data_IF_865374458683
#
_entry.id   IF_865374458683
#
_cell.length_a   1.000
_cell.length_b   1.000
_cell.length_c   1.000
_cell.angle_alpha   90.00
_cell.angle_beta   90.00
_cell.angle_gamma   90.00
#
_symmetry.space_group_name_H-M   'P 1'
#
loop_
_entity.id
_entity.type
_entity.pdbx_description
1 polymer ?
#
# COMPACT_ATOMS: atom_id res chain seq x y z
N UNK A 1 2.15 -19.23 3.34
CA UNK A 1 2.65 -19.78 1.42
C UNK A 1 2.82 -21.52 1.74
N UNK A 2 1.97 -22.29 1.21
CA UNK A 2 2.38 -23.65 1.48
C UNK A 2 2.37 -24.22 0.31
N UNK A 3 3.74 -24.32 -0.37
CA UNK A 3 4.81 -25.25 -1.39
C UNK A 3 3.69 -26.64 -0.99
N UNK A 4 2.75 -26.78 -2.66
CA UNK A 4 2.45 -28.37 -2.60
C UNK A 4 3.72 -29.05 -3.61
N UNK A 5 4.63 -29.84 -2.82
CA UNK A 5 5.15 -30.96 -3.53
C UNK A 5 4.85 -31.91 -4.55
N UNK A 6 4.31 -32.21 -5.62
CA UNK A 6 4.12 -32.95 -6.51
C UNK A 6 4.87 -33.68 -6.32
N UNK A 7 4.87 -34.81 -6.20
CA UNK A 7 5.89 -36.49 -5.91
C UNK A 7 5.79 -36.98 -7.83
N UNK A 8 4.82 -37.17 -8.35
CA UNK A 8 5.14 -37.67 -9.71
C UNK A 8 5.90 -36.53 -10.53
N UNK A 9 5.74 -35.24 -10.21
CA UNK A 9 6.37 -34.86 -11.49
C UNK A 9 7.80 -33.80 -10.51
N UNK A 10 8.20 -34.44 -9.38
CA UNK A 10 9.19 -33.59 -8.70
C UNK A 10 9.62 -31.87 -8.94
N UNK A 11 8.52 -30.98 -9.32
CA UNK A 11 8.03 -30.15 -9.55
C UNK A 11 7.23 -29.15 -8.58
N UNK A 12 7.91 -27.96 -7.85
CA UNK A 12 7.06 -27.13 -6.85
C UNK A 12 6.17 -26.77 -7.39
N UNK A 13 4.75 -26.95 -7.69
CA UNK A 13 3.30 -26.59 -7.85
C UNK A 13 2.94 -25.63 -7.34
N UNK A 14 2.85 -24.39 -8.45
CA UNK A 14 2.16 -23.10 -7.51
C UNK A 14 0.77 -23.22 -7.26
N UNK A 15 0.20 -23.99 -6.30
CA UNK A 15 -0.89 -24.40 -5.54
C UNK A 15 -1.31 -22.94 -4.66
N UNK A 16 -1.79 -21.75 -5.65
CA UNK A 16 -2.95 -20.96 -5.20
C UNK A 16 -3.38 -21.43 -4.23
N UNK A 17 -3.69 -21.24 -3.28
CA UNK A 17 -4.92 -21.69 -2.42
C UNK A 17 -5.92 -21.10 -3.48
N UNK A 18 -6.82 -21.88 -3.99
CA UNK A 18 -8.40 -21.58 -4.26
C UNK A 18 -9.20 -20.86 -3.49
N UNK A 19 -8.82 -19.83 -3.22
CA UNK A 19 -9.89 -19.73 -2.06
C UNK A 19 -10.89 -18.96 -3.21
N UNK A 20 -12.04 -20.16 -2.31
CA UNK A 20 -13.38 -20.20 -3.79
C UNK A 20 -14.36 -18.72 -3.44
N UNK A 21 -14.12 -18.54 -5.34
CA UNK A 21 -14.51 -17.46 -5.54
C UNK A 21 -15.58 -16.68 -4.95
N UNK A 22 -16.38 -17.43 -4.07
CA UNK A 22 -17.41 -16.93 -3.50
C UNK A 22 -16.92 -16.04 -2.15
N UNK A 23 -16.03 -16.75 -1.92
CA UNK A 23 -15.17 -16.28 -0.59
C UNK A 23 -14.17 -14.89 -0.79
N UNK A 24 -14.19 -15.27 -2.17
CA UNK A 24 -12.94 -14.14 -2.61
C UNK A 24 -13.87 -12.66 -2.70
N UNK A 25 -15.33 -12.94 -3.52
CA UNK A 25 -16.23 -11.85 -3.37
C UNK A 25 -16.58 -11.64 -2.15
N UNK A 26 -17.30 -12.14 -1.07
CA UNK A 26 -17.69 -11.93 0.21
C UNK A 26 -16.33 -11.39 1.01
N UNK A 27 -15.54 -11.89 1.15
CA UNK A 27 -14.28 -11.49 1.87
C UNK A 27 -13.95 -10.18 1.75
N UNK A 28 -13.34 -9.96 -0.51
CA UNK A 28 -12.87 -8.67 -0.85
C UNK A 28 -13.48 -7.55 -0.43
N UNK A 29 -15.15 -8.11 -0.47
CA UNK A 29 -16.17 -6.62 -0.15
C UNK A 29 -16.39 -6.38 1.24
N UNK A 30 -16.28 -7.72 2.31
CA UNK A 30 -16.29 -7.01 3.31
C UNK A 30 -14.65 -6.62 4.04
N UNK A 31 -13.63 -6.99 3.62
CA UNK A 31 -12.62 -5.64 3.72
C UNK A 31 -12.80 -4.67 2.98
N UNK A 32 -12.57 -4.85 1.94
CA UNK A 32 -13.19 -3.29 1.27
C UNK A 32 -13.92 -2.48 1.96
N UNK A 33 -14.87 -2.79 2.29
CA UNK A 33 -16.11 -1.61 3.55
C UNK A 33 -15.53 -1.66 4.19
N UNK A 34 -14.57 -2.54 5.17
CA UNK A 34 -14.17 -2.10 6.54
C UNK A 34 -13.07 -0.80 6.33
N UNK A 35 -12.09 -1.06 5.40
CA UNK A 35 -11.13 0.15 4.82
C UNK A 35 -11.31 1.32 4.17
N UNK A 36 -12.53 1.50 3.85
CA UNK A 36 -13.26 2.72 3.14
C UNK A 36 -14.10 3.25 4.34
N UNK A 37 -14.56 2.49 5.25
CA UNK A 37 -15.39 2.88 6.39
C UNK A 37 -14.89 3.11 7.61
N UNK A 38 -13.71 2.52 8.09
CA UNK A 38 -13.03 2.60 8.98
C UNK A 38 -11.52 3.67 9.03
N UNK A 39 -11.61 3.85 8.12
CA UNK A 39 -9.89 4.03 7.53
C UNK A 39 -10.23 6.28 7.93
N UNK A 40 -9.63 6.09 8.60
CA UNK A 40 -9.84 7.83 9.23
C UNK A 40 -10.12 8.69 8.30
N UNK A 41 -8.32 8.70 7.71
CA UNK A 41 -8.01 9.76 6.64
C UNK A 41 -9.46 9.96 5.70
N UNK A 42 -10.04 8.70 4.90
CA UNK A 42 -11.00 8.44 4.00
C UNK A 42 -12.42 9.38 4.77
N UNK A 43 -12.69 8.57 6.30
CA UNK A 43 -13.86 9.51 6.77
C UNK A 43 -14.00 10.81 7.12
N UNK A 44 -12.54 11.26 7.35
CA UNK A 44 -12.21 12.54 7.87
C UNK A 44 -12.76 13.55 6.65
N UNK A 45 -11.81 13.26 5.44
CA UNK A 45 -12.24 14.10 4.46
C UNK A 45 -14.19 13.60 3.79
N UNK A 46 -14.42 12.90 4.05
CA UNK A 46 -16.04 12.72 3.52
C UNK A 46 -16.73 13.70 4.66
N UNK A 47 -16.64 13.96 5.98
CA UNK A 47 -16.83 14.73 7.01
C UNK A 47 -16.59 16.57 6.78
N UNK A 48 -15.34 16.45 6.44
CA UNK A 48 -14.67 17.53 6.19
C UNK A 48 -15.53 18.19 4.56
N UNK A 49 -15.98 17.31 3.90
CA UNK A 49 -17.32 18.17 2.74
C UNK A 49 -17.73 19.29 3.44
N UNK A 50 -18.54 20.14 2.36
CA UNK A 50 -19.37 21.03 2.32
C UNK A 50 -20.93 21.17 2.61
N UNK A 51 -20.62 19.60 1.84
CA UNK A 51 -22.61 19.37 2.22
C UNK A 51 -22.03 17.57 1.21
N UNK A 52 -23.24 16.73 2.54
CA UNK A 52 -23.56 14.87 1.62
C UNK A 52 -23.34 15.33 0.07
N UNK A 53 -23.74 16.20 -0.64
CA UNK A 53 -23.50 15.63 -1.89
C UNK A 53 -22.16 15.97 -2.26
N UNK A 54 -21.41 16.89 -2.02
CA UNK A 54 -20.35 16.93 -2.54
C UNK A 54 -19.63 15.79 -1.68
N UNK A 55 -19.91 15.18 -0.79
CA UNK A 55 -18.99 13.81 -0.66
C UNK A 55 -19.22 12.93 -0.80
N UNK A 56 -20.71 12.68 -1.61
CA UNK A 56 -20.58 11.73 -2.53
C UNK A 56 -20.41 11.76 -4.06
N UNK A 57 -20.32 12.77 -4.50
CA UNK A 57 -19.62 13.30 -5.78
C UNK A 57 -17.85 12.57 -5.57
N UNK A 58 -17.31 13.16 -4.51
CA UNK A 58 -16.00 12.79 -4.28
C UNK A 58 -15.65 11.65 -3.79
N UNK A 59 -16.05 11.24 -3.41
CA UNK A 59 -16.23 9.47 -3.11
C UNK A 59 -16.62 8.61 -4.54
N UNK A 60 -17.48 8.92 -5.47
CA UNK A 60 -17.38 8.33 -6.41
C UNK A 60 -16.17 8.47 -7.54
N UNK A 61 -15.83 10.10 -7.47
CA UNK A 61 -14.59 10.05 -8.18
C UNK A 61 -13.63 9.59 -7.57
N UNK A 62 -13.44 9.46 -6.35
CA UNK A 62 -11.83 8.40 -6.45
C UNK A 62 -12.48 7.26 -6.45
N UNK A 63 -13.29 6.27 -6.11
CA UNK A 63 -13.38 5.33 -7.13
C UNK A 63 -13.33 4.99 -8.59
N UNK A 64 -13.65 6.19 -9.56
CA UNK A 64 -13.71 5.80 -10.44
C UNK A 64 -11.88 5.98 -11.03
N UNK A 65 -11.43 6.94 -10.53
CA UNK A 65 -9.63 6.93 -10.28
C UNK A 65 -9.38 5.37 -10.15
N UNK A 66 -9.54 4.98 -9.12
CA UNK A 66 -9.25 3.49 -8.43
C UNK A 66 -9.40 2.45 -9.38
N UNK A 67 -10.31 2.34 -10.32
CA UNK A 67 -10.36 1.52 -11.57
C UNK A 67 -9.09 1.79 -12.37
N UNK A 68 -8.79 3.29 -13.05
CA UNK A 68 -8.08 3.50 -13.84
C UNK A 68 -6.41 3.38 -12.90
N UNK A 69 -6.27 3.43 -12.03
CA UNK A 69 -5.40 3.18 -11.18
C UNK A 69 -5.01 1.46 -10.98
N UNK A 70 -5.40 1.00 -10.96
CA UNK A 70 -5.74 -0.71 -10.97
C UNK A 70 -5.01 -1.26 -12.69
N UNK A 71 -5.51 -0.53 -13.66
CA UNK A 71 -4.81 -0.45 -14.98
C UNK A 71 -3.58 -0.45 -15.22
N UNK A 72 -3.20 0.55 -14.53
CA UNK A 72 -1.64 1.29 -14.42
C UNK A 72 -0.80 0.29 -13.77
N UNK A 73 -1.02 -0.22 -12.75
CA UNK A 73 -0.29 -1.21 -11.58
C UNK A 73 -0.73 -2.90 -12.10
N UNK A 74 -2.00 -2.82 -12.66
CA UNK A 74 -1.42 -4.63 -13.02
C UNK A 74 -1.10 -4.70 -15.10
N UNK A 75 -1.54 -4.00 -15.71
CA UNK A 75 -0.86 -3.96 -16.99
C UNK A 75 1.24 -3.80 -16.94
N UNK A 76 2.13 -3.17 -16.72
CA UNK A 76 2.39 -3.27 -16.62
C UNK A 76 3.52 -4.46 -15.95
N UNK A 77 3.27 -5.19 -14.66
CA UNK A 77 3.10 -6.17 -13.81
C UNK A 77 3.08 -7.59 -14.87
N UNK A 78 2.08 -7.48 -15.41
CA UNK A 78 1.89 -8.10 -16.61
C UNK A 78 3.03 -8.53 -17.51
N UNK A 79 2.92 -7.66 -18.59
CA UNK A 79 4.05 -7.00 -19.06
C UNK A 79 5.39 -7.77 -19.04
N UNK A 80 5.64 -7.30 -17.91
CA UNK A 80 6.97 -7.62 -17.50
C UNK A 80 6.80 -8.86 -17.42
N UNK A 81 6.09 -9.85 -16.94
CA UNK A 81 6.57 -11.17 -16.63
C UNK A 81 6.48 -12.14 -18.09
N UNK A 82 5.45 -11.26 -19.01
CA UNK A 82 5.85 -11.99 -20.31
C UNK A 82 6.78 -11.53 -20.58
N UNK A 83 7.70 -10.53 -20.39
CA UNK A 83 8.84 -10.44 -21.09
C UNK A 83 10.22 -11.25 -20.82
N UNK A 84 9.45 -11.73 -19.75
CA UNK A 84 10.71 -12.85 -18.85
C UNK A 84 10.54 -13.86 -19.61
N UNK A 85 9.13 -14.44 -19.33
CA UNK A 85 8.73 -15.61 -20.68
C UNK A 85 9.19 -15.43 -21.86
N UNK A 86 9.27 -15.34 -22.29
CA UNK A 86 9.00 -15.16 -24.09
C UNK A 86 11.08 -14.02 -24.40
N UNK A 87 11.75 -14.70 -23.18
CA UNK A 87 12.82 -14.14 -23.64
C UNK A 87 13.74 -12.83 -24.00
N UNK A 88 12.53 -11.88 -23.79
CA UNK A 88 13.09 -10.14 -24.65
C UNK A 88 14.04 -9.66 -24.09
N UNK A 89 14.83 -9.00 -25.18
CA UNK A 89 16.08 -8.79 -24.92
C UNK A 89 16.12 -7.15 -24.95
N UNK A 90 16.58 -6.25 -24.03
CA UNK A 90 16.87 -5.07 -23.98
C UNK A 90 17.82 -4.79 -24.35
N UNK A 91 18.70 -3.61 -25.24
CA UNK A 91 20.15 -3.50 -25.46
C UNK A 91 20.79 -4.57 -25.81
N UNK A 92 20.10 -5.68 -26.20
CA UNK A 92 21.11 -6.96 -26.51
C UNK A 92 21.43 -8.09 -24.81
N UNK A 93 20.32 -7.52 -23.89
CA UNK A 93 20.28 -8.00 -22.67
C UNK A 93 19.24 -8.64 -21.89
N UNK A 94 19.09 -9.64 -21.93
CA UNK A 94 17.63 -10.40 -21.70
C UNK A 94 17.14 -9.53 -20.41
N UNK A 95 15.66 -9.61 -20.65
CA UNK A 95 15.05 -8.90 -19.67
C UNK A 95 14.79 -9.88 -18.24
N UNK A 96 15.37 -10.05 -17.25
CA UNK A 96 15.82 -10.48 -16.15
C UNK A 96 15.36 -10.10 -14.75
N UNK A 97 14.42 -10.29 -14.05
CA UNK A 97 13.81 -9.86 -12.78
C UNK A 97 14.00 -10.90 -11.68
N UNK A 98 14.67 -10.73 -10.35
CA UNK A 98 15.17 -11.49 -9.80
C UNK A 98 14.39 -11.71 -8.51
N UNK A 99 12.99 -11.11 -8.32
CA UNK A 99 12.12 -10.87 -7.11
C UNK A 99 10.70 -10.17 -7.62
N UNK A 100 9.62 -11.00 -7.62
CA UNK A 100 7.97 -10.93 -8.15
C UNK A 100 7.68 -8.98 -7.96
N UNK A 101 8.10 -8.79 -6.99
CA UNK A 101 7.70 -7.16 -6.37
C UNK A 101 8.83 -6.27 -7.36
N UNK A 102 9.86 -6.75 -8.02
CA UNK A 102 10.58 -5.77 -8.85
C UNK A 102 10.39 -5.63 -10.31
N UNK A 103 9.46 -6.65 -10.76
CA UNK A 103 8.73 -6.21 -12.22
C UNK A 103 8.71 -5.54 -12.60
N UNK A 104 7.96 -4.63 -11.45
CA UNK A 104 7.36 -2.97 -12.27
C UNK A 104 8.85 -2.19 -12.47
N UNK A 105 9.06 -1.87 -11.19
CA UNK A 105 10.59 -1.35 -11.35
C UNK A 105 11.59 -1.27 -12.37
N UNK A 106 11.78 -2.50 -12.48
CA UNK A 106 12.37 -2.92 -13.95
C UNK A 106 12.17 -3.10 -15.21
N UNK A 107 11.05 -2.82 -15.16
CA UNK A 107 10.01 -2.78 -17.00
C UNK A 107 10.31 -1.16 -16.60
N UNK A 108 9.72 -0.42 -15.43
CA UNK A 108 10.12 1.24 -15.84
C UNK A 108 11.34 1.68 -15.70
N UNK A 109 12.40 0.94 -15.62
CA UNK A 109 13.67 1.29 -16.05
C UNK A 109 13.91 0.67 -17.30
N UNK A 110 13.60 0.14 -18.49
CA UNK A 110 13.87 -0.72 -19.58
C UNK A 110 12.92 0.53 -20.75
N UNK A 111 11.93 0.89 -19.81
CA UNK A 111 11.19 1.90 -20.91
C UNK A 111 11.16 3.17 -21.14
N UNK A 112 11.23 3.84 -19.65
CA UNK A 112 11.66 5.10 -19.46
C UNK A 112 12.93 5.78 -20.32
N UNK A 113 13.13 6.76 -20.80
CA UNK A 113 14.08 8.07 -21.23
C UNK A 113 14.78 7.98 -19.40
N UNK A 114 16.32 7.87 -19.91
CA UNK A 114 17.00 8.08 -18.26
C UNK A 114 17.00 9.32 -17.46
N UNK A 115 16.20 10.72 -18.27
CA UNK A 115 15.67 11.85 -17.49
C UNK A 115 14.99 11.75 -17.12
N UNK A 116 14.39 10.49 -17.01
CA UNK A 116 12.80 10.59 -16.38
C UNK A 116 12.78 9.87 -15.08
N UNK A 117 13.67 9.10 -15.05
CA UNK A 117 13.63 7.56 -13.94
C UNK A 117 13.99 8.01 -12.47
N UNK A 118 14.41 9.34 -12.88
CA UNK A 118 14.84 10.21 -11.42
C UNK A 118 13.24 10.52 -10.78
N UNK A 119 12.73 11.11 -11.68
CA UNK A 119 11.45 11.50 -11.48
C UNK A 119 10.36 10.90 -10.82
N UNK A 120 10.61 9.77 -11.57
CA UNK A 120 9.54 8.00 -11.11
C UNK A 120 9.85 8.01 -10.03
N UNK A 121 11.60 7.97 -9.65
CA UNK A 121 11.84 7.34 -8.11
C UNK A 121 11.68 8.38 -7.67
N UNK A 122 11.63 9.90 -6.72
CA UNK A 122 11.57 10.67 -6.41
C UNK A 122 9.36 10.49 -6.30
N UNK A 123 8.64 10.41 -7.37
CA UNK A 123 7.53 10.32 -7.12
C UNK A 123 7.04 9.30 -6.36
N UNK A 124 7.62 7.85 -6.66
CA UNK A 124 7.69 6.83 -5.68
C UNK A 124 7.61 6.79 -4.00
N UNK A 125 9.13 7.23 -4.13
CA UNK A 125 9.26 7.52 -2.64
C UNK A 125 8.49 8.76 -2.11
N UNK A 126 7.74 9.84 -2.46
CA UNK A 126 7.31 10.76 -2.24
C UNK A 126 5.96 10.31 -1.91
N UNK A 127 5.07 9.17 -2.86
CA UNK A 127 4.05 8.63 -2.45
C UNK A 127 3.82 7.29 -1.53
N UNK A 128 5.12 6.90 -1.43
CA UNK A 128 5.29 6.28 0.36
C UNK A 128 5.51 6.98 1.70
N UNK A 129 5.98 8.10 1.07
CA UNK A 129 5.39 8.73 2.45
C UNK A 129 4.57 9.88 2.75
N UNK A 130 4.15 9.69 1.61
CA UNK A 130 2.71 10.54 1.72
C UNK A 130 1.49 9.47 2.41
N UNK A 131 1.72 8.32 1.87
CA UNK A 131 0.72 7.30 2.94
C UNK A 131 1.42 6.83 4.33
N UNK A 132 2.45 7.16 4.66
CA UNK A 132 3.05 6.70 6.11
C UNK A 132 2.74 7.95 6.80
N UNK A 133 3.18 9.26 6.32
CA UNK A 133 2.63 10.69 6.81
C UNK A 133 1.18 10.46 7.61
N UNK A 134 -0.11 9.77 6.61
CA UNK A 134 -1.31 9.82 6.54
C UNK A 134 -1.83 8.63 7.84
N UNK A 135 -0.71 7.31 7.83
CA UNK A 135 -1.11 6.09 8.86
C UNK A 135 -1.15 7.09 10.53
N UNK A 136 0.83 7.83 10.44
CA UNK A 136 1.24 8.04 11.19
C UNK A 136 0.59 9.04 11.75
N UNK A 137 -0.16 9.88 10.94
CA UNK A 137 -1.09 11.19 11.61
C UNK A 137 -2.84 10.54 12.57
N UNK A 138 -3.14 9.15 11.85
CA UNK A 138 -4.21 8.90 12.00
C UNK A 138 -3.99 7.69 13.48
N UNK A 139 -2.66 7.23 13.71
CA UNK A 139 -2.34 6.70 14.93
C UNK A 139 -1.80 7.48 15.74
N UNK A 140 -1.43 8.73 15.81
CA UNK A 140 -1.04 9.86 16.60
C UNK A 140 -2.51 10.58 16.98
N UNK A 141 -3.34 10.55 15.81
CA UNK A 141 -5.06 10.91 16.65
C UNK A 141 -5.64 10.10 17.45
N UNK A 142 -5.40 8.91 17.33
CA UNK A 142 -6.18 7.89 17.73
C UNK A 142 -5.18 7.76 19.24
N UNK A 143 -3.98 7.89 19.44
CA UNK A 143 -3.42 7.90 20.83
C UNK A 143 -3.72 8.96 21.43
N UNK A 144 -3.36 10.27 20.75
CA UNK A 144 -3.76 11.69 21.44
C UNK A 144 -5.03 11.27 22.25
N UNK A 145 -6.09 11.40 21.47
CA UNK A 145 -7.48 11.40 21.60
C UNK A 145 -8.22 10.73 22.28
N UNK A 146 -8.00 9.00 22.26
CA UNK A 146 -8.60 7.63 22.59
C UNK A 146 -7.78 7.14 23.84
N UNK A 147 -6.54 7.18 23.72
CA UNK A 147 -6.13 6.65 24.38
C UNK A 147 -5.41 7.45 25.51
N UNK A 148 -4.88 8.60 25.17
CA UNK A 148 -4.22 9.65 26.11
C UNK A 148 -5.10 10.64 27.03
N UNK A 149 -6.31 11.13 26.43
CA UNK A 149 -7.13 11.88 26.58
C UNK A 149 -8.13 11.39 27.29
N UNK A 150 -8.53 9.85 27.17
CA UNK A 150 -9.67 9.17 27.66
C UNK A 150 -8.76 8.53 29.00
N UNK A 151 -8.11 7.94 29.00
CA UNK A 151 -7.62 6.78 29.88
C UNK A 151 -6.58 7.29 31.07
N UNK A 152 -5.54 8.19 30.43
CA UNK A 152 -4.34 8.52 31.13
C UNK A 152 -4.31 10.25 32.03
N UNK A 153 -4.69 10.77 31.14
CA UNK A 153 -5.18 12.14 31.73
C UNK A 153 -6.59 12.92 30.63
N UNK A 154 -7.33 12.92 31.83
CA UNK A 154 -9.23 13.27 31.26
C UNK A 154 -8.91 14.75 31.32
N UNK A 155 -8.16 15.38 32.01
CA UNK A 155 -7.87 17.35 32.19
C UNK A 155 -7.18 17.76 31.17
N UNK A 156 -6.35 16.70 30.52
CA UNK A 156 -5.03 17.34 29.76
C UNK A 156 -5.96 18.53 28.83
N UNK A 157 -5.46 19.69 28.67
CA UNK A 157 -5.68 20.78 27.12
C UNK A 157 -5.48 20.16 25.72
N UNK A 158 -5.80 20.95 24.84
CA UNK A 158 -5.67 19.99 23.61
C UNK A 158 -4.28 20.25 23.31
N UNK A 159 -3.47 21.47 23.75
CA UNK A 159 -2.09 21.52 23.55
C UNK A 159 -1.43 20.60 24.22
N UNK A 160 -1.28 20.47 25.27
CA UNK A 160 -0.94 18.80 25.88
C UNK A 160 -1.22 17.71 25.16
N UNK A 161 -2.65 17.46 24.55
CA UNK A 161 -3.11 16.42 23.80
C UNK A 161 -2.06 15.72 22.40
N UNK A 162 -2.31 17.59 21.71
CA UNK A 162 -1.20 17.03 20.55
C UNK A 162 0.21 16.81 20.64
N UNK A 163 0.85 18.01 21.36
CA UNK A 163 2.14 17.16 21.97
C UNK A 163 2.61 16.03 22.16
N UNK A 164 1.30 15.22 22.91
CA UNK A 164 1.98 13.92 23.17
C UNK A 164 1.81 13.24 22.25
N UNK A 165 0.21 13.11 21.20
CA UNK A 165 0.40 12.55 19.99
C UNK A 165 1.21 12.30 19.07
N UNK A 166 2.27 13.73 19.31
CA UNK A 166 3.05 14.52 18.23
C UNK A 166 4.03 13.35 18.55
N UNK A 167 4.43 13.17 20.13
CA UNK A 167 5.69 12.84 20.62
C UNK A 167 5.91 11.10 20.35
N UNK A 168 4.49 10.45 20.76
CA UNK A 168 4.11 9.50 20.24
C UNK A 168 4.13 8.81 18.75
N UNK A 169 4.15 9.62 17.67
CA UNK A 169 4.30 9.69 16.26
C UNK A 169 5.84 9.49 16.27
N UNK A 170 6.50 10.75 16.79
CA UNK A 170 7.63 10.33 16.43
C UNK A 170 8.80 9.26 17.10
N UNK A 171 7.88 8.54 18.14
CA UNK A 171 8.48 7.14 18.68
C UNK A 171 8.59 5.79 17.85
N UNK A 172 7.06 6.04 16.98
CA UNK A 172 6.89 4.94 16.32
C UNK A 172 8.07 5.22 14.93
N UNK A 173 7.97 6.33 14.43
CA UNK A 173 8.37 6.52 13.32
C UNK A 173 9.85 5.94 13.79
N UNK A 174 10.84 6.21 14.76
CA UNK A 174 11.83 5.47 15.02
C UNK A 174 11.56 4.41 15.10
N UNK A 175 10.98 3.83 15.74
CA UNK A 175 10.66 2.18 16.26
C UNK A 175 10.31 1.46 14.61
N UNK A 176 9.78 1.97 13.90
CA UNK A 176 9.63 1.90 12.19
C UNK A 176 10.87 1.48 11.46
N UNK A 177 11.64 2.67 12.04
CA UNK A 177 12.92 2.28 11.01
C UNK A 177 14.12 1.05 11.28
N UNK A 178 13.71 0.94 12.94
CA UNK A 178 14.64 -0.28 13.39
C UNK A 178 13.93 -1.61 12.87
N UNK A 179 12.63 -1.99 12.76
CA UNK A 179 11.86 -2.55 12.25
C UNK A 179 12.05 -2.96 11.07
N UNK A 180 11.82 -2.23 9.91
CA UNK A 180 11.63 -2.16 8.78
C UNK A 180 12.94 -3.25 8.14
N UNK A 181 13.99 -3.21 8.49
CA UNK A 181 15.47 -3.62 8.08
C UNK A 181 15.00 -5.47 8.37
N UNK A 182 14.75 -4.98 9.43
CA UNK A 182 14.77 -6.77 10.22
C UNK A 182 13.53 -7.95 9.39
N UNK A 183 12.36 -7.29 8.98
CA UNK A 183 11.23 -7.76 7.80
C UNK A 183 11.94 -8.04 6.61
N UNK A 184 12.50 -7.24 5.79
CA UNK A 184 13.41 -7.70 4.48
C UNK A 184 14.12 -9.04 4.58
N UNK A 185 14.35 -8.84 5.79
CA UNK A 185 15.24 -10.31 6.24
C UNK A 185 14.53 -11.56 6.09
N UNK A 186 13.23 -11.73 6.70
CA UNK A 186 12.37 -12.72 6.71
C UNK A 186 11.92 -13.38 5.59
N UNK A 187 11.59 -11.92 4.55
CA UNK A 187 10.89 -12.70 3.47
C UNK A 187 12.18 -12.94 2.21
#
# INVERSE_FOLDING_TARGET
HSEVYDNDTHQRSWGVPSLPWHVTLTGLTLTNLYYWSTNQVIVQRVLAAESLAQGQKGVLFAAAMKVVGFTFLCLPGTIGILMVRNNVHIDGVPFAVAKSDEVYPELVKAVMPSWSLGVFAAVLIGSVLSTFNSALNSASTIFGLEIYKIFINTQASEEKVVRVATIFGAALTLCSFFIAPQLSRVD
#
